data_IF_860712358896
#
_entry.id   IF_860712358896
#
_cell.length_a   1.000
_cell.length_b   1.000
_cell.length_c   1.000
_cell.angle_alpha   90.00
_cell.angle_beta   90.00
_cell.angle_gamma   90.00
#
_symmetry.space_group_name_H-M   'P 1'
#
loop_
_entity.id
_entity.type
_entity.pdbx_description
1 polymer ?
#
# COMPACT_ATOMS: atom_id res chain seq x y z
N UNK A 1 -22.27 -36.73 -32.43
CA UNK A 1 -21.96 -35.47 -31.80
C UNK A 1 -21.01 -35.17 -32.87
N UNK A 2 -20.99 -34.01 -33.67
CA UNK A 2 -19.75 -34.00 -34.57
C UNK A 2 -18.47 -33.00 -33.54
N UNK A 3 -17.52 -33.78 -34.17
CA UNK A 3 -16.20 -33.12 -33.74
C UNK A 3 -16.28 -31.85 -33.26
N UNK A 4 -16.29 -30.96 -34.11
CA UNK A 4 -16.56 -30.01 -33.76
C UNK A 4 -17.85 -29.15 -32.37
N UNK A 5 -18.91 -30.19 -32.38
CA UNK A 5 -19.64 -29.48 -31.10
C UNK A 5 -18.72 -29.95 -29.81
N UNK A 6 -17.88 -31.14 -30.03
CA UNK A 6 -16.68 -31.96 -28.58
C UNK A 6 -16.43 -30.57 -28.94
N UNK A 7 -15.84 -29.83 -29.40
CA UNK A 7 -14.35 -28.75 -29.62
C UNK A 7 -15.30 -27.70 -29.03
N UNK A 8 -16.34 -26.95 -28.90
CA UNK A 8 -17.22 -25.83 -28.93
C UNK A 8 -17.38 -26.21 -27.50
N UNK A 9 -17.70 -27.21 -26.83
CA UNK A 9 -18.19 -27.48 -25.44
C UNK A 9 -16.75 -27.80 -24.48
N UNK A 10 -15.38 -27.75 -24.57
CA UNK A 10 -14.20 -28.46 -24.45
C UNK A 10 -13.70 -26.63 -23.85
N UNK A 11 -14.36 -25.74 -25.21
CA UNK A 11 -14.01 -24.51 -24.97
C UNK A 11 -14.58 -23.62 -24.26
N UNK A 12 -16.22 -23.63 -24.35
CA UNK A 12 -16.79 -22.93 -23.11
C UNK A 12 -16.86 -23.60 -21.43
N UNK A 13 -16.50 -25.12 -21.47
CA UNK A 13 -16.30 -25.21 -19.82
C UNK A 13 -14.66 -24.62 -19.96
N UNK A 14 -13.73 -24.52 -20.41
CA UNK A 14 -12.46 -24.11 -20.22
C UNK A 14 -12.68 -22.29 -19.39
N UNK A 15 -13.04 -21.77 -20.56
CA UNK A 15 -14.07 -20.40 -20.16
C UNK A 15 -14.20 -20.16 -19.04
N UNK A 16 -15.41 -21.11 -18.64
CA UNK A 16 -16.11 -21.12 -17.65
C UNK A 16 -15.43 -20.94 -16.39
N UNK A 17 -14.49 -22.33 -16.39
CA UNK A 17 -13.37 -22.61 -15.46
C UNK A 17 -12.61 -21.85 -15.15
N UNK A 18 -12.00 -20.90 -15.93
CA UNK A 18 -11.02 -19.44 -15.93
C UNK A 18 -11.97 -18.58 -15.11
N UNK A 19 -12.92 -18.00 -15.81
CA UNK A 19 -14.42 -17.02 -15.32
C UNK A 19 -14.32 -17.46 -13.38
N UNK A 20 -14.53 -18.61 -13.19
CA UNK A 20 -14.57 -18.84 -11.54
C UNK A 20 -13.45 -18.79 -10.87
N UNK A 21 -12.45 -19.10 -11.64
CA UNK A 21 -11.11 -18.70 -11.03
C UNK A 21 -11.15 -17.92 -10.54
N UNK A 22 -10.42 -16.84 -12.25
CA UNK A 22 -10.58 -15.34 -11.43
C UNK A 22 -11.39 -14.36 -10.92
N UNK A 23 -12.98 -14.95 -10.81
CA UNK A 23 -13.94 -14.28 -10.13
C UNK A 23 -13.23 -15.08 -8.39
N UNK A 24 -13.01 -16.09 -8.07
CA UNK A 24 -12.24 -16.65 -7.01
C UNK A 24 -11.35 -16.03 -6.42
N UNK A 25 -10.21 -15.61 -7.29
CA UNK A 25 -9.49 -14.93 -6.71
C UNK A 25 -9.72 -12.99 -6.46
N UNK A 26 -10.35 -12.81 -7.23
CA UNK A 26 -11.01 -11.55 -6.97
C UNK A 26 -11.92 -11.09 -5.70
N UNK A 27 -12.62 -11.89 -5.57
CA UNK A 27 -13.50 -12.15 -4.45
C UNK A 27 -11.99 -12.41 -3.19
N UNK A 28 -11.37 -13.20 -3.27
CA UNK A 28 -10.27 -13.17 -2.18
C UNK A 28 -9.65 -12.58 -1.79
N UNK A 29 -8.94 -11.22 -3.04
CA UNK A 29 -8.40 -10.23 -2.64
C UNK A 29 -8.93 -8.80 -2.00
N UNK A 30 -10.07 -9.20 -2.49
CA UNK A 30 -10.97 -7.98 -1.86
C UNK A 30 -11.60 -8.23 -0.41
N UNK A 31 -11.82 -9.48 -0.14
CA UNK A 31 -11.59 -10.24 1.47
C UNK A 31 -10.36 -9.99 1.69
N UNK A 32 -9.38 -9.86 1.86
CA UNK A 32 -7.81 -9.23 1.97
C UNK A 32 -7.63 -8.05 2.42
N UNK A 33 -8.21 -7.54 1.56
CA UNK A 33 -8.57 -5.97 1.57
C UNK A 33 -9.51 -5.45 2.66
N UNK A 34 -10.51 -5.66 2.68
CA UNK A 34 -11.48 -5.79 3.60
C UNK A 34 -11.12 -5.93 5.16
N UNK A 35 -10.64 -7.10 5.06
CA UNK A 35 -9.94 -7.34 6.30
C UNK A 35 -8.66 -6.61 6.93
N UNK A 36 -8.14 -6.28 5.82
CA UNK A 36 -6.89 -5.02 6.22
C UNK A 36 -7.22 -3.90 6.32
N UNK A 37 -8.28 -3.42 5.65
CA UNK A 37 -8.65 -1.97 6.70
C UNK A 37 -9.71 -2.05 7.79
N UNK A 38 -10.09 -2.70 7.87
CA UNK A 38 -10.75 -3.53 9.03
C UNK A 38 -10.41 -3.22 10.27
N UNK A 39 -9.33 -4.57 10.52
CA UNK A 39 -8.00 -4.45 11.33
C UNK A 39 -7.15 -2.89 11.20
N UNK A 40 -7.13 -2.25 10.23
CA UNK A 40 -6.35 -0.57 10.49
C UNK A 40 -7.31 0.29 11.00
N UNK A 41 -8.46 0.18 10.60
CA UNK A 41 -9.96 1.05 11.38
C UNK A 41 -9.28 0.79 12.95
N UNK A 42 -9.85 -0.43 13.38
CA UNK A 42 -10.08 -1.07 14.60
C UNK A 42 -8.77 -0.43 15.69
N UNK A 43 -7.70 -0.66 14.93
CA UNK A 43 -6.22 -0.37 15.85
C UNK A 43 -6.35 1.47 15.82
N UNK A 44 -6.84 2.03 15.05
CA UNK A 44 -6.55 3.37 14.89
C UNK A 44 -7.75 4.47 15.28
N UNK A 45 -9.02 3.75 15.67
CA UNK A 45 -9.32 4.81 15.89
C UNK A 45 -10.44 5.84 15.15
N UNK A 46 -11.09 7.00 15.76
CA UNK A 46 -11.47 8.07 14.87
C UNK A 46 -10.40 8.81 14.30
N UNK A 47 -9.12 8.25 14.34
CA UNK A 47 -7.84 9.76 14.59
C UNK A 47 -7.39 8.86 12.79
N UNK A 48 -7.77 8.49 12.29
CA UNK A 48 -7.68 8.32 10.50
C UNK A 48 -7.25 9.80 9.69
N UNK A 49 -7.07 10.41 9.30
CA UNK A 49 -7.13 11.27 8.21
C UNK A 49 -7.47 10.94 6.94
N UNK A 50 -6.65 9.93 6.45
CA UNK A 50 -6.70 9.60 5.37
C UNK A 50 -5.88 7.69 4.90
N UNK A 51 -6.63 7.41 4.19
CA UNK A 51 -6.19 5.43 3.78
C UNK A 51 -6.42 5.32 2.66
N UNK A 52 -5.25 5.07 1.68
CA UNK A 52 -5.38 4.70 0.62
C UNK A 52 -4.42 3.08 0.11
N UNK A 53 -5.03 2.53 -0.63
CA UNK A 53 -4.01 1.36 -0.94
C UNK A 53 -2.84 1.56 -1.79
N UNK A 54 -1.62 1.32 -1.84
CA UNK A 54 -0.44 1.28 -1.94
C UNK A 54 0.70 0.26 -2.23
N UNK A 55 1.79 -0.03 -2.60
CA UNK A 55 2.62 -0.18 -2.84
C UNK A 55 3.90 -0.46 -2.11
N UNK A 56 4.46 -1.54 -0.96
CA UNK A 56 5.39 -1.19 -0.48
C UNK A 56 6.69 -1.21 -1.05
N UNK A 57 7.68 -0.40 -1.24
CA UNK A 57 8.64 -0.96 -2.55
C UNK A 57 9.79 -1.36 -1.44
N UNK A 58 9.83 -1.10 -0.01
CA UNK A 58 10.66 -1.75 1.30
C UNK A 58 11.38 -0.37 2.13
N UNK A 59 12.35 -1.10 2.67
CA UNK A 59 12.36 -0.19 4.02
C UNK A 59 14.20 -0.49 4.08
N UNK A 60 15.46 0.09 4.22
CA UNK A 60 16.41 0.47 4.02
C UNK A 60 17.14 -0.86 4.92
N UNK A 61 16.32 -1.02 6.40
CA UNK A 61 17.17 -1.28 7.68
C UNK A 61 16.91 -2.98 7.23
N UNK A 62 15.62 -3.12 6.27
CA UNK A 62 15.17 -4.59 6.46
C UNK A 62 16.02 -5.45 4.63
N UNK A 63 16.98 -4.59 3.89
CA UNK A 63 17.75 -5.21 3.00
C UNK A 63 17.29 -5.41 1.86
N UNK A 64 17.83 -6.16 1.33
CA UNK A 64 17.33 -6.62 -0.15
C UNK A 64 16.41 -7.85 -0.65
N UNK A 65 16.32 -8.46 0.72
CA UNK A 65 15.73 -9.73 0.60
C UNK A 65 14.87 -9.78 1.13
N UNK A 66 14.16 -8.84 1.91
CA UNK A 66 12.81 -8.55 2.36
C UNK A 66 11.61 -8.76 1.47
N UNK A 67 10.52 -9.40 2.12
CA UNK A 67 8.83 -9.04 1.22
C UNK A 67 8.29 -7.67 1.18
N UNK A 68 8.17 -7.66 0.20
CA UNK A 68 7.00 -6.30 -0.50
C UNK A 68 6.02 -6.99 -0.99
N UNK A 69 5.16 -5.79 -0.88
CA UNK A 69 4.02 -5.89 -1.76
C UNK A 69 2.72 -5.04 -1.75
N UNK A 70 1.75 -5.31 -2.10
CA UNK A 70 0.64 -4.50 -1.98
C UNK A 70 0.22 -4.35 -0.41
N UNK A 71 -0.33 -3.17 -0.07
CA UNK A 71 -1.02 -3.26 1.23
C UNK A 71 -1.60 -1.40 1.65
N UNK A 72 -2.63 -0.97 3.09
CA UNK A 72 -2.99 -0.17 3.06
C UNK A 72 -1.63 0.81 3.54
N UNK A 73 -1.57 2.32 3.26
CA UNK A 73 -0.97 3.13 3.91
C UNK A 73 -2.19 4.15 5.11
N UNK A 74 -2.01 4.28 5.96
CA UNK A 74 -2.44 5.24 6.92
C UNK A 74 -1.77 6.63 7.32
N UNK A 75 -2.74 7.76 7.21
CA UNK A 75 -2.03 8.94 7.52
C UNK A 75 -2.99 9.04 9.24
N UNK A 76 -2.24 9.36 10.14
CA UNK A 76 -2.83 9.80 11.00
C UNK A 76 -1.84 10.97 11.55
N UNK A 77 -2.74 11.65 13.28
CA UNK A 77 -2.44 13.00 13.84
C UNK A 77 -0.77 12.95 14.40
N UNK A 78 -0.43 11.68 14.65
CA UNK A 78 0.41 10.74 15.05
C UNK A 78 1.59 10.58 14.11
N UNK A 79 1.30 9.87 12.93
CA UNK A 79 2.41 9.68 12.09
C UNK A 79 1.56 8.76 11.18
N UNK A 80 2.18 7.60 10.19
CA UNK A 80 2.24 6.79 9.11
C UNK A 80 2.02 5.19 9.73
N UNK A 81 1.02 4.81 9.38
CA UNK A 81 0.48 3.27 9.56
C UNK A 81 0.92 2.14 8.52
N UNK A 82 1.49 1.49 8.08
CA UNK A 82 1.64 0.24 6.87
C UNK A 82 1.17 -0.75 7.20
N UNK A 83 -0.09 -1.08 6.58
CA UNK A 83 -0.17 -2.69 6.70
C UNK A 83 -0.65 -3.54 5.72
N UNK A 84 0.62 -4.41 5.22
CA UNK A 84 0.88 -5.28 4.37
C UNK A 84 -0.12 -6.17 4.14
N UNK A 85 -1.18 -6.27 2.86
CA UNK A 85 -1.62 -7.77 2.32
C UNK A 85 -1.07 -9.00 2.89
N UNK A 86 -0.72 -9.68 2.01
CA UNK A 86 0.22 -10.78 2.38
C UNK A 86 2.06 -10.46 2.18
N UNK A 87 2.56 -10.66 2.90
CA UNK A 87 2.05 -11.66 4.27
C UNK A 87 1.57 -10.68 5.54
N UNK A 88 0.52 -10.86 6.57
CA UNK A 88 0.32 -9.90 7.69
C UNK A 88 1.26 -8.78 8.24
N UNK A 89 1.82 -8.27 7.61
CA UNK A 89 3.21 -7.32 8.34
C UNK A 89 2.39 -5.89 8.70
N UNK A 90 3.00 -5.00 9.54
CA UNK A 90 2.36 -3.90 9.69
C UNK A 90 3.59 -3.34 10.53
N UNK A 91 3.95 -1.87 10.82
CA UNK A 91 4.86 -0.74 10.93
C UNK A 91 4.33 0.45 11.30
N UNK A 92 4.58 1.18 12.20
CA UNK A 92 4.15 2.43 12.28
C UNK A 92 5.67 3.48 12.55
N UNK A 93 5.57 4.67 12.09
CA UNK A 93 6.51 5.71 11.55
C UNK A 93 5.79 6.75 12.52
N UNK A 94 5.91 6.78 13.75
CA UNK A 94 5.78 8.47 14.73
C UNK A 94 6.11 9.53 13.70
N UNK A 95 5.69 10.20 13.52
CA UNK A 95 5.09 12.03 12.62
C UNK A 95 6.63 12.67 13.33
N UNK A 96 6.90 13.14 14.71
CA UNK A 96 8.24 13.27 15.48
C UNK A 96 9.63 12.43 14.69
N UNK A 97 9.86 11.28 14.34
CA UNK A 97 10.71 10.61 13.85
C UNK A 97 10.66 11.01 12.38
N UNK A 98 10.43 11.53 11.60
CA UNK A 98 9.87 11.67 10.11
C UNK A 98 10.98 12.96 10.15
N UNK A 99 12.16 12.49 8.94
CA UNK A 99 13.50 13.83 8.87
C UNK A 99 13.44 14.46 7.82
N UNK A 100 12.45 13.90 6.40
CA UNK A 100 11.68 13.82 5.00
C UNK A 100 11.36 13.08 4.48
N UNK A 101 11.01 14.23 2.94
CA UNK A 101 10.08 13.13 2.20
C UNK A 101 10.25 13.82 1.22
N UNK A 102 10.75 12.58 -0.03
CA UNK A 102 11.44 13.10 -1.24
C UNK A 102 10.52 11.98 -2.18
N UNK A 103 10.59 12.42 -3.49
CA UNK A 103 9.87 11.50 -4.71
C UNK A 103 10.87 10.88 -5.65
N UNK A 104 11.39 9.56 -5.18
CA UNK A 104 12.26 9.41 -6.20
C UNK A 104 11.41 8.22 -7.14
N UNK A 105 12.17 8.28 -8.30
CA UNK A 105 11.46 6.82 -8.84
C UNK A 105 11.95 5.34 -8.72
N UNK A 106 12.81 5.46 -8.43
CA UNK A 106 13.38 4.21 -8.05
C UNK A 106 13.74 4.10 -6.48
N UNK A 107 13.57 2.85 -5.95
CA UNK A 107 14.08 2.84 -4.58
C UNK A 107 14.38 1.46 -4.20
N UNK A 108 15.45 1.05 -3.64
CA UNK A 108 16.05 -0.31 -3.70
C UNK A 108 16.75 -1.25 -4.60
N UNK A 109 16.62 -0.33 -5.96
CA UNK A 109 17.31 -1.01 -7.56
C UNK A 109 15.47 -0.88 -8.03
N UNK A 110 14.33 -0.93 -7.79
CA UNK A 110 13.49 -1.32 -8.12
C UNK A 110 12.36 0.19 -8.54
N UNK A 111 11.96 0.03 -10.08
CA UNK A 111 10.81 0.91 -10.90
C UNK A 111 9.57 0.30 -10.56
N UNK A 112 8.54 1.54 -10.31
CA UNK A 112 7.00 0.87 -10.14
C UNK A 112 6.23 1.70 -10.99
N UNK A 113 6.55 2.11 -12.04
CA UNK A 113 5.93 3.25 -12.80
C UNK A 113 5.50 4.27 -12.70
N UNK A 114 5.88 5.26 -11.76
CA UNK A 114 5.76 6.25 -10.77
C UNK A 114 7.14 7.12 -9.98
N UNK A 115 6.32 8.19 -9.68
CA UNK A 115 7.39 8.56 -8.78
C UNK A 115 6.58 7.95 -7.21
N UNK A 116 7.75 7.95 -6.19
CA UNK A 116 7.50 6.93 -5.10
C UNK A 116 7.47 8.13 -3.89
N UNK A 117 6.22 7.63 -2.94
CA UNK A 117 6.52 8.14 -2.03
C UNK A 117 7.84 7.64 -0.74
N UNK A 118 8.52 8.58 -0.95
CA UNK A 118 9.56 8.11 -0.08
C UNK A 118 9.84 9.03 1.34
N UNK A 119 10.17 8.46 2.17
CA UNK A 119 9.83 9.14 3.81
C UNK A 119 11.10 8.43 4.47
N UNK A 120 11.76 9.26 4.80
CA UNK A 120 13.50 9.69 5.55
C UNK A 120 13.11 9.38 7.17
N UNK A 121 13.67 8.66 8.40
CA UNK A 121 13.05 8.68 9.87
C UNK A 121 14.11 8.23 10.42
N UNK A 122 14.01 8.84 11.29
CA UNK A 122 15.07 7.85 12.50
C UNK A 122 13.94 6.23 13.15
N UNK A 123 14.15 5.84 13.08
CA UNK A 123 13.80 3.95 13.47
C UNK A 123 13.60 4.33 15.13
N UNK A 124 13.64 3.03 15.65
CA UNK A 124 13.20 2.53 16.98
C UNK A 124 14.46 2.60 17.86
N UNK A 125 15.64 2.31 16.71
CA UNK A 125 16.83 2.31 17.45
C UNK A 125 17.37 3.74 17.40
N UNK A 126 16.92 4.99 17.02
CA UNK A 126 17.13 5.91 17.12
C UNK A 126 18.51 6.16 15.38
N UNK A 127 18.39 5.00 14.87
CA UNK A 127 19.02 4.87 13.09
C UNK A 127 18.85 5.63 12.34
N UNK A 128 18.93 6.16 10.93
CA UNK A 128 18.16 6.66 9.94
C UNK A 128 18.08 5.37 9.29
N UNK A 129 16.78 5.22 8.87
CA UNK A 129 16.03 4.42 7.70
C UNK A 129 15.39 5.12 7.15
N UNK A 130 14.83 4.65 6.30
CA UNK A 130 14.09 5.04 4.92
C UNK A 130 12.91 4.09 4.18
N UNK A 131 12.37 4.11 4.05
CA UNK A 131 11.45 3.57 3.10
C UNK A 131 10.03 4.08 1.74
N UNK A 132 9.84 3.57 1.03
CA UNK A 132 8.62 3.88 0.29
C UNK A 132 7.98 3.30 -0.36
N UNK A 133 6.56 3.74 -0.87
CA UNK A 133 5.77 3.29 -1.46
C UNK A 133 5.16 3.55 -2.87
N UNK A 134 5.06 3.09 -3.68
CA UNK A 134 3.67 3.60 -4.81
C UNK A 134 2.45 3.77 -3.89
N UNK A 135 1.88 4.88 -3.68
CA UNK A 135 0.81 5.24 -3.40
C UNK A 135 0.49 6.75 -4.81
N UNK A 136 -1.05 6.42 -4.66
CA UNK A 136 -2.19 7.52 -5.40
C UNK A 136 -1.15 8.88 -4.82
N UNK A 137 -0.76 9.91 -5.73
CA UNK A 137 -0.77 11.53 -5.57
C UNK A 137 0.17 11.31 -4.46
N UNK A 138 2.00 10.69 -4.64
CA UNK A 138 2.69 11.20 -3.55
C UNK A 138 3.09 12.35 -3.27
N UNK A 139 2.91 13.40 -4.05
CA UNK A 139 3.07 14.76 -3.42
C UNK A 139 1.89 15.20 -2.67
N UNK A 140 0.30 14.95 -2.74
CA UNK A 140 -0.55 15.34 -1.64
C UNK A 140 0.14 14.54 -0.18
N UNK A 141 1.01 13.77 -0.36
CA UNK A 141 1.14 12.70 1.00
C UNK A 141 2.18 13.72 1.99
N UNK A 142 3.53 13.69 0.90
CA UNK A 142 4.39 14.98 1.33
C UNK A 142 3.67 16.37 1.90
N UNK A 143 2.66 16.52 1.44
CA UNK A 143 2.00 17.94 1.87
C UNK A 143 1.27 18.35 2.88
N UNK A 144 0.58 16.62 3.07
CA UNK A 144 0.10 16.71 4.08
C UNK A 144 0.89 16.24 5.62
N UNK A 145 1.88 15.74 5.35
CA UNK A 145 3.09 15.11 6.16
C UNK A 145 3.53 16.27 6.93
N UNK A 146 3.66 17.24 5.80
CA UNK A 146 4.54 18.30 6.22
C UNK A 146 3.57 19.16 7.13
N UNK A 147 2.35 20.04 6.47
CA UNK A 147 1.09 20.32 7.71
C UNK A 147 1.17 19.59 8.97
N UNK A 148 1.22 18.40 8.96
CA UNK A 148 1.22 17.59 10.22
C UNK A 148 2.18 18.45 10.89
N UNK A 149 3.22 17.83 10.36
CA UNK A 149 4.83 18.58 11.11
C UNK A 149 5.20 20.14 12.13
N UNK A 150 4.23 20.97 10.94
CA UNK A 150 4.00 22.28 11.11
C UNK A 150 2.66 22.85 12.33
N UNK A 151 1.97 21.49 12.82
CA UNK A 151 0.55 21.37 13.83
C UNK A 151 -0.49 21.81 12.93
N UNK A 152 -0.44 22.00 11.74
CA UNK A 152 -1.38 22.05 10.90
C UNK A 152 -2.68 21.09 10.37
N UNK A 153 -3.69 21.29 9.69
CA UNK A 153 -4.64 20.35 9.05
C UNK A 153 -4.09 20.33 7.77
N UNK A 154 -4.07 18.38 7.09
CA UNK A 154 -3.85 18.45 5.99
C UNK A 154 -4.64 19.23 5.13
N UNK A 155 -4.46 19.57 3.47
CA UNK A 155 -5.10 19.58 2.59
C UNK A 155 -6.01 18.43 2.34
N UNK A 156 -7.19 18.90 2.13
CA UNK A 156 -8.12 17.80 1.50
C UNK A 156 -7.62 16.87 0.57
N UNK A 157 -7.38 15.52 0.50
CA UNK A 157 -7.07 14.63 -0.54
C UNK A 157 -8.38 14.84 -1.65
N UNK A 158 -7.43 14.69 -2.91
CA UNK A 158 -8.05 14.88 -4.31
C UNK A 158 -9.06 13.25 -4.13
N UNK A 159 -10.35 13.74 -4.30
CA UNK A 159 -11.62 12.80 -4.19
C UNK A 159 -10.92 11.87 -5.54
N UNK A 160 -10.11 12.02 -6.66
CA UNK A 160 -10.14 10.93 -7.44
C UNK A 160 -9.00 9.92 -7.08
N UNK A 161 -8.26 9.87 -6.43
CA UNK A 161 -7.32 8.75 -5.46
C UNK A 161 -7.88 7.58 -4.91
#
# INVERSE_FOLDING_TARGET
MSAMMVVFLVIILSVLVMAVGFAGLFLWVRRLRREAAGALRDELAEDVLHVADCNFMGMLSSGYAQVRGNGLLALTRDGLRFRMLLPRRSFYIPLSSIKGVTYPRRFLGKFKGGELLRVDFANSAGKEDACAWLVADPHWWGEAIAALLEGKDPPPPDRRS
#
